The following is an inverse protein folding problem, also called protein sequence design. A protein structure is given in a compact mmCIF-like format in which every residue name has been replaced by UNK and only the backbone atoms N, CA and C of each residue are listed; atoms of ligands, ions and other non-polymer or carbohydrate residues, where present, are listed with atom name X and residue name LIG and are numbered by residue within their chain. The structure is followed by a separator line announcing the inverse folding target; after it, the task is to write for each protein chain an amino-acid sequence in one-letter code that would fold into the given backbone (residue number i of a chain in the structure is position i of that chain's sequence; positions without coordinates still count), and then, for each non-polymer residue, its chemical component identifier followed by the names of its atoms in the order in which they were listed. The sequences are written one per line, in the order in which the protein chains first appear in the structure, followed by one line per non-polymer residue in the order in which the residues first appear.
data_IF_331364107066
#
_entry.id   IF_331364107066
#
_cell.length_a   1.000
_cell.length_b   1.000
_cell.length_c   1.000
_cell.angle_alpha   90.00
_cell.angle_beta   90.00
_cell.angle_gamma   90.00
#
_symmetry.space_group_name_H-M   'P 1'
#
loop_
_entity.id
_entity.type
_entity.pdbx_description
1 polymer ?
#
# COMPACT_ATOMS: atom_id res chain seq x y z
N UNK A 1 -29.75 -27.64 53.75
CA UNK A 1 -29.07 -26.86 52.55
C UNK A 1 -27.90 -26.65 52.79
N UNK A 2 -26.63 -27.33 51.93
CA UNK A 2 -25.08 -27.12 51.98
C UNK A 2 -25.14 -25.80 51.70
N UNK A 3 -23.54 -25.19 52.61
CA UNK A 3 -22.95 -24.35 52.22
C UNK A 3 -22.70 -23.55 51.23
N UNK A 4 -22.47 -25.07 49.96
CA UNK A 4 -22.14 -24.82 48.73
C UNK A 4 -22.65 -24.26 47.95
N UNK A 5 -24.72 -24.61 48.55
CA UNK A 5 -25.63 -23.68 47.32
C UNK A 5 -25.82 -22.41 47.73
N UNK A 6 -25.40 -21.57 48.78
CA UNK A 6 -25.24 -20.42 48.66
C UNK A 6 -24.20 -19.69 47.82
N UNK A 7 -23.08 -20.80 47.56
CA UNK A 7 -21.53 -20.20 47.77
C UNK A 7 -22.27 -19.88 45.62
N UNK A 8 -22.78 -20.90 45.37
CA UNK A 8 -23.20 -21.17 43.93
C UNK A 8 -24.08 -20.14 43.44
N UNK A 9 -25.49 -19.43 44.66
CA UNK A 9 -26.20 -18.66 44.20
C UNK A 9 -25.75 -16.48 44.06
N UNK A 10 -24.61 -16.81 45.01
CA UNK A 10 -24.03 -16.02 45.01
C UNK A 10 -23.35 -15.51 43.75
N UNK A 11 -22.18 -16.43 43.59
CA UNK A 11 -21.39 -16.76 42.17
C UNK A 11 -21.78 -15.70 41.07
N UNK A 12 -23.16 -16.63 40.76
CA UNK A 12 -24.08 -16.36 39.58
C UNK A 12 -24.79 -14.89 39.59
N UNK A 13 -24.36 -14.00 40.42
CA UNK A 13 -24.90 -12.30 40.53
C UNK A 13 -23.73 -11.70 40.00
N UNK A 14 -22.64 -11.70 39.77
CA UNK A 14 -21.90 -11.20 39.58
C UNK A 14 -21.42 -10.98 37.67
N UNK A 15 -21.70 -12.44 37.17
CA UNK A 15 -22.27 -11.80 35.66
C UNK A 15 -22.72 -10.58 34.85
N UNK A 16 -23.55 -9.93 35.59
CA UNK A 16 -24.40 -8.86 34.84
C UNK A 16 -23.88 -7.41 35.15
N UNK A 17 -22.87 -7.15 34.05
CA UNK A 17 -22.26 -5.70 34.03
C UNK A 17 -21.19 -5.48 33.19
N UNK A 18 -21.54 -6.69 31.64
CA UNK A 18 -21.25 -5.85 29.93
C UNK A 18 -21.87 -5.07 29.99
N UNK A 19 -21.71 -3.39 30.24
CA UNK A 19 -22.63 -2.49 29.49
C UNK A 19 -21.89 -2.45 27.92
N UNK A 20 -22.61 -2.89 27.22
CA UNK A 20 -22.25 -2.48 25.73
C UNK A 20 -22.22 -1.19 25.72
N UNK A 21 -21.07 -0.60 25.57
CA UNK A 21 -20.80 0.36 25.01
C UNK A 21 -21.22 0.48 23.77
N UNK A 22 -22.78 1.01 23.44
CA UNK A 22 -22.85 1.08 21.93
C UNK A 22 -22.14 2.27 21.35
N UNK A 23 -21.06 2.42 20.65
CA UNK A 23 -21.00 3.05 19.71
C UNK A 23 -21.57 3.59 18.89
N UNK A 24 -22.31 4.76 19.53
CA UNK A 24 -23.05 5.83 19.10
C UNK A 24 -22.68 6.00 17.63
N UNK A 25 -23.14 5.01 16.46
CA UNK A 25 -22.87 5.42 15.31
C UNK A 25 -23.88 7.14 15.01
N UNK A 26 -23.04 7.84 15.30
CA UNK A 26 -23.41 9.48 14.77
C UNK A 26 -23.13 9.54 13.26
N UNK A 27 -24.36 10.02 12.48
CA UNK A 27 -23.28 10.64 11.43
C UNK A 27 -22.14 10.69 11.36
N UNK A 28 -21.72 10.53 10.13
CA UNK A 28 -19.68 10.96 10.49
C UNK A 28 -19.88 12.39 9.86
N UNK A 29 -19.34 13.43 11.00
CA UNK A 29 -19.32 15.01 11.01
C UNK A 29 -18.28 14.99 9.32
N UNK A 30 -18.67 15.73 8.70
CA UNK A 30 -17.23 16.17 7.83
C UNK A 30 -16.39 17.07 8.48
N UNK A 31 -15.57 16.50 7.83
CA UNK A 31 -14.36 17.05 8.58
C UNK A 31 -13.10 18.34 7.41
N UNK A 32 -12.68 19.34 7.99
CA UNK A 32 -12.24 20.06 7.52
C UNK A 32 -10.95 19.32 6.62
N UNK A 33 -10.70 20.37 5.39
CA UNK A 33 -9.19 19.85 5.18
C UNK A 33 -8.19 19.60 5.77
N UNK A 34 -7.61 21.06 6.55
CA UNK A 34 -6.77 21.12 7.35
C UNK A 34 -6.67 19.82 8.39
N UNK A 35 -7.69 19.51 9.04
CA UNK A 35 -8.25 18.38 9.90
C UNK A 35 -7.09 17.26 9.37
N UNK A 36 -8.16 16.53 7.92
CA UNK A 36 -8.01 15.26 7.35
C UNK A 36 -6.14 15.14 7.12
N UNK A 37 -5.53 16.12 6.23
CA UNK A 37 -4.45 16.15 6.20
C UNK A 37 -3.65 15.72 7.32
N UNK A 38 -3.98 16.82 8.30
CA UNK A 38 -3.05 15.71 10.16
C UNK A 38 -3.40 14.97 10.38
N UNK A 39 -4.45 14.39 9.88
CA UNK A 39 -4.65 12.85 10.05
C UNK A 39 -3.86 12.08 8.94
N UNK A 40 -3.80 12.06 8.10
CA UNK A 40 -2.99 11.53 6.73
C UNK A 40 -1.30 11.58 7.51
N UNK A 41 -1.20 12.94 7.79
CA UNK A 41 0.34 12.86 8.22
C UNK A 41 0.39 11.92 9.26
N UNK A 42 -0.57 11.67 10.80
CA UNK A 42 -0.35 11.25 11.85
C UNK A 42 -0.33 9.74 11.04
N UNK A 43 -1.45 9.26 10.26
CA UNK A 43 -1.01 8.26 9.96
C UNK A 43 -0.35 7.70 8.75
N UNK A 44 0.88 8.43 8.90
CA UNK A 44 1.72 8.14 7.54
C UNK A 44 2.80 7.15 8.15
N UNK A 45 3.26 6.19 7.45
CA UNK A 45 3.46 4.99 7.85
C UNK A 45 5.23 5.20 8.17
N UNK A 46 5.81 6.06 9.23
CA UNK A 46 7.31 6.01 9.04
C UNK A 46 8.01 4.84 9.73
N UNK A 47 9.46 4.73 8.57
CA UNK A 47 10.40 3.36 8.53
C UNK A 47 11.77 3.77 8.19
N UNK A 48 12.85 3.19 8.86
CA UNK A 48 13.89 3.00 8.52
C UNK A 48 14.20 1.86 7.47
N UNK A 49 13.80 0.85 7.64
CA UNK A 49 13.77 -0.22 6.93
C UNK A 49 12.06 -1.09 6.86
N UNK A 50 11.78 -1.37 5.45
CA UNK A 50 10.27 -2.39 5.64
C UNK A 50 10.99 -3.35 4.68
N UNK A 51 10.60 -4.82 5.62
CA UNK A 51 10.80 -6.06 5.07
C UNK A 51 8.92 -6.70 4.62
N UNK A 52 8.82 -7.38 3.84
CA UNK A 52 7.36 -7.98 3.73
C UNK A 52 8.03 -9.54 2.78
N UNK A 53 7.56 -10.11 2.86
CA UNK A 53 6.77 -11.23 2.01
C UNK A 53 5.29 -10.71 0.94
N UNK A 54 5.16 -10.84 0.03
CA UNK A 54 3.94 -10.41 -1.06
C UNK A 54 3.46 -11.47 -2.01
N UNK A 55 2.37 -11.67 -1.72
CA UNK A 55 1.52 -12.61 -3.63
C UNK A 55 0.92 -11.65 -3.95
N UNK A 56 1.33 -11.53 -5.04
CA UNK A 56 1.00 -10.79 -6.37
C UNK A 56 0.01 -11.50 -7.25
N UNK A 57 -1.44 -11.13 -7.87
CA UNK A 57 -1.54 -11.57 -8.71
C UNK A 57 -1.93 -9.93 -10.05
N UNK A 58 -1.88 -10.66 -11.33
CA UNK A 58 -2.12 -10.03 -12.13
C UNK A 58 -3.29 -10.32 -13.05
N UNK A 59 -3.77 -9.56 -13.59
CA UNK A 59 -4.86 -9.79 -14.23
C UNK A 59 -4.93 -8.27 -15.32
N UNK A 60 -4.86 -8.64 -16.43
CA UNK A 60 -5.15 -8.13 -17.50
C UNK A 60 -5.61 -9.15 -19.01
N UNK A 61 -5.67 -8.72 -20.40
CA UNK A 61 -6.30 -9.05 -21.39
C UNK A 61 -4.78 -10.15 -21.68
N UNK A 62 -3.56 -9.89 -21.51
CA UNK A 62 -2.41 -10.50 -22.48
C UNK A 62 -2.20 -11.16 -21.27
N UNK A 63 -2.02 -11.03 -19.57
CA UNK A 63 -1.66 -12.12 -19.11
C UNK A 63 -2.68 -12.05 -17.44
N UNK A 64 -2.84 -13.51 -17.15
CA UNK A 64 -3.52 -13.80 -16.13
C UNK A 64 -2.51 -14.81 -15.26
N UNK A 65 -1.99 -14.16 -14.20
CA UNK A 65 -0.43 -14.52 -13.38
C UNK A 65 -0.41 -14.59 -11.77
N UNK A 66 0.19 -15.62 -10.80
CA UNK A 66 -0.06 -15.11 -9.91
C UNK A 66 2.19 -15.38 -9.47
N UNK A 67 2.31 -14.37 -8.45
CA UNK A 67 4.20 -14.06 -8.10
C UNK A 67 3.95 -14.29 -6.62
N UNK A 68 4.85 -14.77 -6.58
CA UNK A 68 5.54 -14.62 -4.68
C UNK A 68 6.68 -13.67 -5.02
N UNK A 69 6.77 -12.63 -4.05
CA UNK A 69 7.56 -11.25 -3.93
C UNK A 69 8.09 -11.20 -2.84
N UNK A 70 9.20 -11.32 -2.35
CA UNK A 70 10.03 -10.80 -1.58
C UNK A 70 10.51 -9.27 -1.54
N UNK A 71 9.71 -8.27 -0.81
CA UNK A 71 10.37 -7.10 -0.75
C UNK A 71 11.07 -6.38 0.73
N UNK A 72 11.87 -5.80 0.04
CA UNK A 72 12.97 -5.03 1.54
C UNK A 72 13.40 -3.55 0.81
N UNK A 73 12.51 -2.41 1.68
CA UNK A 73 13.18 -1.00 1.37
C UNK A 73 13.74 -0.42 1.89
N UNK A 74 14.60 0.31 2.24
CA UNK A 74 15.29 1.16 3.07
C UNK A 74 15.05 2.79 2.44
N UNK A 75 14.68 3.46 3.21
CA UNK A 75 13.92 4.56 3.31
C UNK A 75 14.95 5.24 2.94
N UNK A 76 14.44 6.34 1.58
CA UNK A 76 15.58 6.77 0.63
C UNK A 76 16.16 6.77 -0.36
N UNK A 77 16.95 5.20 -0.30
CA UNK A 77 18.11 4.40 -0.71
C UNK A 77 17.93 3.29 -1.66
N UNK A 78 16.91 2.79 -1.13
CA UNK A 78 16.95 1.15 -1.89
C UNK A 78 15.40 0.47 -1.56
N UNK A 79 14.75 0.11 -2.68
CA UNK A 79 14.05 -0.75 -3.01
C UNK A 79 14.33 -2.02 -3.87
N UNK A 80 14.50 -3.44 -3.13
CA UNK A 80 15.14 -4.90 -3.95
C UNK A 80 13.52 -5.65 -3.32
N UNK A 81 14.01 -6.07 -4.53
CA UNK A 81 12.66 -6.79 -4.52
C UNK A 81 13.37 -8.80 -5.60
N UNK A 82 12.62 -9.78 -4.80
CA UNK A 82 13.08 -10.71 -5.73
C UNK A 82 11.42 -11.48 -5.87
N UNK A 83 11.54 -11.77 -7.26
CA UNK A 83 10.05 -12.13 -7.54
C UNK A 83 10.16 -13.56 -7.71
N UNK A 84 9.25 -14.36 -7.81
CA UNK A 84 9.29 -16.23 -7.91
C UNK A 84 7.85 -16.59 -8.60
N UNK A 85 7.71 -17.55 -9.08
CA UNK A 85 6.81 -18.46 -9.93
C UNK A 85 6.94 -19.66 -9.06
N UNK A 86 6.48 -20.38 -8.85
CA UNK A 86 6.18 -22.35 -8.33
C UNK A 86 7.40 -22.29 -7.88
N UNK A 87 7.72 -20.95 -6.93
CA UNK A 87 9.30 -21.76 -5.75
C UNK A 87 10.70 -21.76 -6.82
N UNK A 88 10.37 -21.00 -7.81
CA UNK A 88 11.35 -20.73 -8.70
C UNK A 88 12.18 -19.13 -8.89
N UNK A 89 13.11 -18.48 -8.72
CA UNK A 89 13.43 -17.45 -8.85
C UNK A 89 13.62 -16.95 -10.54
N UNK A 90 12.38 -16.47 -10.51
CA UNK A 90 12.50 -15.65 -12.12
C UNK A 90 13.12 -14.27 -12.26
N UNK A 91 13.22 -13.76 -11.12
CA UNK A 91 13.99 -12.16 -11.61
C UNK A 91 14.28 -11.42 -9.92
N UNK A 92 15.00 -10.65 -10.15
CA UNK A 92 15.48 -9.77 -8.74
C UNK A 92 15.81 -8.49 -9.38
N UNK A 93 15.21 -7.72 -8.75
CA UNK A 93 14.99 -6.33 -9.20
C UNK A 93 15.81 -5.34 -7.99
N UNK A 94 16.64 -4.58 -8.16
CA UNK A 94 17.28 -3.36 -7.31
C UNK A 94 17.13 -2.35 -7.80
N UNK A 95 16.62 -1.23 -7.01
CA UNK A 95 15.90 0.04 -7.40
C UNK A 95 17.12 0.93 -6.45
N UNK A 96 17.63 2.37 -6.93
CA UNK A 96 17.81 3.12 -5.80
C UNK A 96 17.20 4.36 -6.95
N UNK A 97 17.14 5.48 -5.77
CA UNK A 97 17.19 7.06 -6.68
C UNK A 97 17.52 7.57 -8.06
N UNK A 98 18.85 6.68 -7.96
CA UNK A 98 19.53 6.81 -9.39
C UNK A 98 19.39 5.38 -10.41
N UNK A 99 19.06 4.42 -10.32
CA UNK A 99 19.00 3.03 -11.10
C UNK A 99 18.30 2.12 -10.89
N UNK A 100 17.65 1.54 -11.97
CA UNK A 100 16.92 0.65 -11.66
C UNK A 100 17.67 -1.10 -12.15
N UNK A 101 18.47 -1.93 -11.60
CA UNK A 101 19.04 -2.89 -12.14
C UNK A 101 17.62 -4.06 -11.68
N UNK A 102 17.82 -4.86 -12.81
CA UNK A 102 16.97 -5.78 -13.09
C UNK A 102 18.37 -7.31 -13.52
N UNK A 103 17.83 -8.28 -12.59
CA UNK A 103 18.55 -9.54 -13.02
C UNK A 103 17.23 -10.86 -13.15
N UNK A 104 17.24 -10.79 -14.37
CA UNK A 104 16.30 -12.08 -14.52
C UNK A 104 17.02 -12.89 -14.91
N UNK A 105 16.74 -13.95 -14.49
CA UNK A 105 17.21 -15.47 -13.98
C UNK A 105 16.68 -16.43 -15.38
N UNK A 106 15.57 -16.12 -15.50
CA UNK A 106 15.12 -16.97 -16.72
C UNK A 106 15.88 -16.93 -17.88
N UNK A 107 16.45 -15.67 -18.16
CA UNK A 107 16.67 -15.26 -19.55
C UNK A 107 18.30 -15.29 -19.54
N UNK A 108 18.87 -14.99 -18.33
CA UNK A 108 20.03 -15.18 -18.00
C UNK A 108 20.79 -13.58 -18.63
N UNK A 109 19.80 -12.56 -18.19
CA UNK A 109 19.88 -11.10 -18.59
C UNK A 109 20.18 -10.21 -17.48
N UNK A 110 20.99 -9.28 -18.03
CA UNK A 110 21.31 -8.14 -16.57
C UNK A 110 21.06 -6.78 -16.89
N UNK A 111 20.05 -6.49 -16.84
CA UNK A 111 19.70 -4.88 -17.52
C UNK A 111 20.09 -3.65 -16.68
N UNK A 112 20.56 -2.55 -16.82
CA UNK A 112 21.28 -1.77 -15.63
C UNK A 112 19.97 -0.38 -16.56
N UNK A 113 19.27 0.54 -15.80
CA UNK A 113 18.87 1.55 -16.36
C UNK A 113 18.78 2.82 -15.32
N UNK A 114 18.96 4.03 -15.66
CA UNK A 114 18.69 5.23 -14.97
C UNK A 114 17.63 5.13 -14.34
N UNK A 115 16.79 5.41 -13.31
CA UNK A 115 15.91 5.54 -12.82
C UNK A 115 14.44 6.25 -13.59
N UNK A 116 15.00 7.47 -14.25
CA UNK A 116 14.35 8.08 -15.32
C UNK A 116 13.93 7.11 -16.52
N UNK A 117 14.26 6.24 -16.47
CA UNK A 117 14.00 5.04 -17.68
C UNK A 117 12.39 4.94 -17.13
N UNK A 118 11.83 4.63 -16.46
CA UNK A 118 10.34 4.69 -15.93
C UNK A 118 9.43 5.94 -16.67
N UNK A 119 9.80 6.89 -16.84
CA UNK A 119 9.04 8.14 -17.37
C UNK A 119 9.31 8.00 -18.91
N UNK A 120 10.68 7.67 -19.28
CA UNK A 120 11.16 7.92 -20.86
C UNK A 120 10.60 6.53 -21.38
N UNK A 121 10.43 5.64 -21.13
CA UNK A 121 10.16 4.81 -21.54
C UNK A 121 8.29 3.80 -21.25
N UNK A 122 8.27 4.13 -20.32
CA UNK A 122 6.44 4.21 -19.79
C UNK A 122 5.76 4.91 -19.66
N UNK A 123 6.16 6.58 -19.86
CA UNK A 123 5.49 7.17 -19.08
C UNK A 123 5.23 7.76 -17.80
N UNK A 124 5.65 6.92 -16.82
CA UNK A 124 5.18 7.02 -15.69
C UNK A 124 6.48 8.09 -14.93
N UNK A 125 5.77 9.09 -14.52
CA UNK A 125 6.01 9.92 -13.77
C UNK A 125 6.23 10.20 -12.40
N UNK A 126 6.77 9.05 -11.63
CA UNK A 126 6.89 8.56 -10.29
C UNK A 126 8.43 8.58 -9.49
N UNK A 127 8.47 9.40 -8.72
CA UNK A 127 9.64 9.76 -7.74
C UNK A 127 10.19 8.77 -7.50
N UNK A 128 11.77 7.95 -6.35
CA UNK A 128 11.79 7.32 -5.79
C UNK A 128 10.80 7.03 -4.58
N UNK A 129 10.87 8.28 -4.12
CA UNK A 129 9.78 8.66 -2.50
C UNK A 129 8.36 7.80 -2.66
N UNK A 130 7.81 8.39 -4.05
CA UNK A 130 6.56 8.31 -4.31
C UNK A 130 6.37 6.53 -4.76
N UNK A 131 7.00 6.04 -5.19
CA UNK A 131 7.52 4.85 -5.26
C UNK A 131 7.14 3.84 -4.20
N UNK A 132 8.09 4.50 -3.27
CA UNK A 132 8.33 3.59 -1.77
C UNK A 132 6.95 4.13 -1.09
N UNK A 133 6.47 4.62 -1.07
CA UNK A 133 5.27 5.64 -0.31
C UNK A 133 4.16 4.28 -0.77
N UNK A 134 3.66 4.48 -2.22
CA UNK A 134 3.27 3.31 -2.88
C UNK A 134 2.83 2.26 -2.46
N UNK A 135 4.13 1.27 -2.50
CA UNK A 135 4.26 0.09 -2.21
C UNK A 135 4.01 0.09 -0.04
N UNK A 136 4.84 0.59 0.49
CA UNK A 136 4.41 0.97 1.79
C UNK A 136 2.96 1.32 2.32
N UNK A 137 2.20 1.73 1.31
CA UNK A 137 0.38 2.42 1.36
C UNK A 137 0.08 3.46 1.95
N UNK A 138 1.29 4.48 1.78
CA UNK A 138 1.33 6.19 2.18
C UNK A 138 0.63 6.84 0.94
N UNK A 139 0.13 7.90 1.01
CA UNK A 139 -0.90 8.49 0.16
C UNK A 139 0.37 9.71 -0.73
N UNK A 140 0.00 9.41 -2.18
CA UNK A 140 0.59 10.22 -2.84
C UNK A 140 -0.12 11.67 -3.12
N UNK A 141 0.37 12.94 -2.70
CA UNK A 141 0.05 14.42 -2.58
C UNK A 141 0.37 14.91 -4.00
N UNK A 142 -0.26 15.02 -5.00
CA UNK A 142 0.31 15.51 -6.05
C UNK A 142 0.90 17.23 -6.61
N UNK A 143 0.04 17.98 -5.16
CA UNK A 143 -0.33 19.18 -5.08
C UNK A 143 -1.50 19.65 -4.03
N UNK A 144 -0.83 19.72 -2.88
CA UNK A 144 -1.43 20.01 -1.77
C UNK A 144 -2.43 21.07 -1.74
N UNK A 145 -1.88 22.04 -2.52
CA UNK A 145 -2.45 23.38 -2.77
C UNK A 145 -3.92 23.59 -2.64
N UNK A 146 -4.99 22.90 -3.17
CA UNK A 146 -6.26 23.38 -3.79
C UNK A 146 -7.10 22.39 -3.09
N UNK A 147 -6.72 21.20 -2.09
CA UNK A 147 -7.49 20.08 -2.11
C UNK A 147 -8.65 20.61 -1.33
N UNK A 148 -10.07 19.84 -1.43
CA UNK A 148 -11.52 20.23 -0.85
C UNK A 148 -11.93 19.03 -0.03
N UNK A 149 -12.09 19.29 0.78
CA UNK A 149 -13.21 18.07 1.63
C UNK A 149 -14.47 18.16 1.69
N UNK A 150 -14.88 16.80 1.19
CA UNK A 150 -16.51 16.16 0.97
C UNK A 150 -16.49 15.03 1.76
N UNK A 151 -17.80 15.22 2.31
CA UNK A 151 -18.41 13.52 2.68
C UNK A 151 -19.20 12.88 1.54
N UNK A 152 -18.65 11.94 1.35
CA UNK A 152 -19.45 11.01 0.77
C UNK A 152 -19.57 9.43 0.87
N UNK A 153 -20.78 8.75 0.66
CA UNK A 153 -21.11 7.33 1.37
C UNK A 153 -20.60 6.98 2.77
N UNK A 154 -20.84 8.39 3.32
CA UNK A 154 -20.30 7.99 4.98
C UNK A 154 -18.99 8.07 5.41
N UNK A 155 -17.81 8.54 4.08
CA UNK A 155 -16.80 8.53 4.68
C UNK A 155 -15.98 10.11 4.14
N UNK A 156 -14.55 10.82 4.84
CA UNK A 156 -14.34 11.70 4.56
C UNK A 156 -13.90 11.48 3.39
N UNK A 157 -13.40 12.35 2.52
CA UNK A 157 -12.95 12.58 1.11
C UNK A 157 -11.93 13.49 0.88
N UNK A 158 -10.93 13.71 0.90
CA UNK A 158 -10.08 14.67 0.18
C UNK A 158 -10.06 14.02 -0.65
N UNK A 159 -10.11 15.61 -1.80
CA UNK A 159 -10.30 15.55 -3.44
C UNK A 159 -9.88 16.87 -3.91
N UNK A 160 -9.03 16.61 -5.58
CA UNK A 160 -9.55 18.49 -5.86
C UNK A 160 -10.60 18.67 -6.85
N UNK A 161 -10.04 19.73 -6.12
CA UNK A 161 -11.73 20.94 -6.99
C UNK A 161 -12.19 20.10 -8.35
N UNK A 162 -13.25 20.16 -8.42
CA UNK A 162 -13.97 19.86 -10.35
C UNK A 162 -13.32 20.61 -11.19
N UNK A 163 -13.23 21.83 -10.90
CA UNK A 163 -12.06 21.90 -12.16
C UNK A 163 -11.12 21.97 -12.79
N UNK A 164 -10.26 20.96 -12.28
CA UNK A 164 -9.31 20.15 -12.44
C UNK A 164 -9.00 19.51 -13.43
N UNK A 165 -8.02 19.75 -14.13
CA UNK A 165 -7.75 18.53 -15.47
C UNK A 165 -7.20 16.89 -14.74
N UNK A 166 -6.74 17.05 -13.81
CA UNK A 166 -6.34 16.42 -12.59
C UNK A 166 -6.97 16.23 -11.69
N UNK A 167 -7.54 14.73 -11.42
CA UNK A 167 -8.54 14.06 -10.39
C UNK A 167 -7.76 13.74 -9.20
N UNK A 168 -7.77 13.76 -7.76
CA UNK A 168 -7.37 12.35 -6.88
C UNK A 168 -8.60 13.04 -6.11
N UNK A 169 -8.85 11.84 -5.34
CA UNK A 169 -9.74 11.56 -4.49
C UNK A 169 -9.27 10.58 -3.66
N UNK A 170 -8.98 10.56 -1.97
CA UNK A 170 -8.56 9.73 -1.06
C UNK A 170 -9.36 9.96 -0.25
N UNK A 171 -10.11 8.42 -0.33
CA UNK A 171 -11.28 8.26 0.95
C UNK A 171 -10.37 7.58 1.97
N UNK A 172 -11.28 8.02 3.14
CA UNK A 172 -10.70 7.58 4.53
C UNK A 172 -11.79 6.95 5.35
N UNK A 173 -11.38 5.90 6.31
CA UNK A 173 -12.43 5.63 7.19
C UNK A 173 -12.80 6.87 8.10
N UNK A 174 -13.94 6.80 8.83
CA UNK A 174 -14.48 7.66 9.01
C UNK A 174 -14.14 8.16 10.65
N UNK A 175 -13.24 6.86 11.30
CA UNK A 175 -13.10 6.82 12.79
C UNK A 175 -11.70 7.08 12.91
N UNK A 176 -11.11 6.08 12.23
CA UNK A 176 -9.20 5.42 12.19
C UNK A 176 -8.72 7.00 11.22
N UNK A 177 -9.49 7.18 10.15
CA UNK A 177 -8.67 8.07 9.22
C UNK A 177 -8.03 7.48 8.78
N UNK A 178 -7.52 5.96 8.61
CA UNK A 178 -6.75 5.18 7.60
C UNK A 178 -7.09 5.28 6.48
N UNK A 179 -6.83 5.58 5.05
CA UNK A 179 -6.92 5.07 3.60
C UNK A 179 -7.92 3.91 3.26
N UNK A 180 -9.15 3.89 2.61
CA UNK A 180 -9.99 2.85 2.44
C UNK A 180 -9.06 3.05 0.50
N UNK A 181 -9.58 4.03 0.42
CA UNK A 181 -8.81 3.99 -1.50
C UNK A 181 -8.15 5.21 -1.84
N UNK A 182 -7.86 5.18 -3.31
CA UNK A 182 -7.40 6.83 -4.03
C UNK A 182 -7.28 5.68 -5.07
N UNK A 183 -7.99 7.19 -5.39
CA UNK A 183 -8.58 7.78 -7.02
C UNK A 183 -7.91 8.26 -7.84
N UNK A 184 -6.77 8.36 -8.98
CA UNK A 184 -6.35 9.53 -9.64
C UNK A 184 -6.85 9.18 -11.25
N UNK A 185 -7.00 10.68 -11.54
CA UNK A 185 -6.87 10.08 -13.04
C UNK A 185 -6.29 11.28 -13.67
N UNK A 186 -5.50 11.68 -15.14
CA UNK A 186 -4.74 12.51 -15.52
C UNK A 186 -4.74 12.11 -16.87
N UNK A 187 -5.62 13.18 -17.63
CA UNK A 187 -5.65 13.13 -19.03
C UNK A 187 -7.14 12.16 -18.87
N UNK A 188 -6.52 10.49 -20.02
CA UNK A 188 -6.93 9.51 -20.62
C UNK A 188 -6.90 8.09 -19.23
N UNK A 189 -6.05 8.62 -18.63
CA UNK A 189 -5.11 7.52 -17.93
C UNK A 189 -6.20 7.95 -16.49
N UNK A 190 -6.53 6.06 -15.97
CA UNK A 190 -6.98 6.52 -14.54
C UNK A 190 -6.09 5.48 -13.34
N UNK A 191 -6.68 5.82 -12.33
CA UNK A 191 -5.89 4.74 -11.02
C UNK A 191 -6.55 4.95 -10.16
N UNK A 192 -7.03 3.62 -9.23
CA UNK A 192 -7.22 3.14 -8.40
C UNK A 192 -6.80 1.96 -7.72
N UNK A 193 -7.37 2.42 -6.41
CA UNK A 193 -6.12 1.44 -5.19
C UNK A 193 -6.88 1.53 -3.88
N UNK A 194 -7.80 0.43 -3.87
CA UNK A 194 -8.22 -0.10 -2.77
C UNK A 194 -7.12 -0.47 -1.62
N UNK A 195 -7.24 0.09 -0.66
CA UNK A 195 -6.38 -0.76 0.83
C UNK A 195 -7.31 -1.48 1.82
N UNK A 196 -6.93 -2.40 2.45
CA UNK A 196 -7.74 -3.11 3.42
C UNK A 196 -6.88 -4.12 4.10
N UNK A 197 -7.38 -4.82 5.49
CA UNK A 197 -6.69 -5.78 6.06
C UNK A 197 -5.27 -4.73 6.95
N UNK A 198 -5.41 -3.64 7.23
CA UNK A 198 -5.02 -3.35 7.71
C UNK A 198 -4.20 -4.06 9.38
N UNK A 199 -2.69 -4.19 9.56
CA UNK A 199 -2.78 -4.94 10.66
C UNK A 199 -1.30 -3.95 11.41
N UNK A 200 -1.56 -3.98 12.55
CA UNK A 200 -0.72 -2.91 13.14
C UNK A 200 0.77 -3.94 13.54
N UNK A 201 2.03 -3.38 12.79
CA UNK A 201 3.38 -3.72 13.15
C UNK A 201 3.92 -2.74 13.75
N UNK A 202 4.73 -2.96 14.68
CA UNK A 202 5.16 -2.30 15.70
C UNK A 202 4.26 -1.09 16.20
N UNK A 203 4.18 0.29 15.81
CA UNK A 203 2.89 1.43 16.33
C UNK A 203 2.60 1.49 14.40
N UNK A 204 3.09 1.05 13.63
CA UNK A 204 2.18 1.57 12.46
C UNK A 204 0.94 0.84 11.81
N UNK A 205 0.16 1.37 11.06
CA UNK A 205 -1.18 0.91 10.92
C UNK A 205 -0.81 0.21 8.98
N UNK A 206 -0.24 -0.85 9.24
CA UNK A 206 -0.11 -1.15 7.46
C UNK A 206 -1.33 -1.87 6.87
N UNK A 207 -1.35 -1.43 5.52
CA UNK A 207 -2.43 -2.09 4.66
C UNK A 207 -1.98 -3.68 4.15
N UNK A 208 -2.28 -4.42 4.53
CA UNK A 208 -1.74 -6.22 3.76
C UNK A 208 -2.10 -6.26 2.63
N UNK A 209 -3.19 -5.75 1.96
CA UNK A 209 -3.96 -5.89 1.06
C UNK A 209 -3.99 -4.80 0.13
N UNK A 210 -3.31 -4.48 -0.78
CA UNK A 210 -4.23 -4.01 -2.09
C UNK A 210 -4.83 -4.33 -3.16
N UNK A 211 -5.62 -3.72 -4.00
CA UNK A 211 -6.40 -3.40 -5.08
C UNK A 211 -6.19 -2.42 -5.83
N UNK A 212 -4.79 -2.64 -7.09
CA UNK A 212 -5.35 -1.53 -8.11
C UNK A 212 -5.03 -1.84 -9.46
N UNK A 213 -6.31 -0.97 -9.93
CA UNK A 213 -6.43 -0.84 -11.28
C UNK A 213 -5.87 0.27 -12.13
N UNK A 214 -5.36 -0.10 -12.92
CA UNK A 214 -5.30 0.92 -13.99
C UNK A 214 -5.74 1.15 -15.20
N UNK A 215 -6.25 1.86 -15.82
CA UNK A 215 -6.23 2.24 -16.95
C UNK A 215 -6.30 2.93 -17.44
N UNK A 216 -5.29 2.84 -18.85
CA UNK A 216 -4.75 3.53 -19.52
C UNK A 216 -4.96 3.31 -21.48
N UNK A 217 -4.86 4.55 -21.92
CA UNK A 217 -5.32 4.82 -23.42
C UNK A 217 -3.69 3.70 -24.53
N UNK A 218 -2.58 4.19 -23.75
CA UNK A 218 -1.46 3.43 -24.27
C UNK A 218 -1.53 2.04 -24.06
N UNK A 219 -1.75 1.55 -22.97
CA UNK A 219 -1.50 0.13 -22.06
C UNK A 219 -2.59 -0.99 -21.71
N UNK A 220 -4.03 -0.24 -21.85
CA UNK A 220 -4.88 -0.80 -21.66
C UNK A 220 -5.26 -0.71 -20.04
N UNK A 221 -5.98 -1.72 -19.83
CA UNK A 221 -6.59 -2.29 -18.76
C UNK A 221 -6.07 -2.80 -17.74
N UNK A 222 -4.76 -3.00 -16.64
CA UNK A 222 -4.25 -3.55 -15.32
C UNK A 222 -5.13 -3.47 -14.21
N UNK A 223 -5.18 -4.98 -13.51
CA UNK A 223 -5.41 -5.28 -12.18
C UNK A 223 -4.16 -5.68 -11.57
N UNK A 224 -3.55 -5.32 -10.20
CA UNK A 224 -2.92 -6.09 -9.48
C UNK A 224 -3.64 -6.13 -7.82
N UNK A 225 -3.69 -7.48 -7.59
CA UNK A 225 -4.13 -7.66 -6.19
C UNK A 225 -2.50 -8.33 -5.32
N UNK A 226 -2.08 -7.58 -4.44
CA UNK A 226 -0.92 -7.26 -3.96
C UNK A 226 -1.54 -7.99 -2.06
N UNK A 227 -1.29 -8.70 -1.74
CA UNK A 227 -0.95 -9.09 0.13
C UNK A 227 0.04 -9.63 0.34
N UNK A 228 0.26 -8.87 1.27
CA UNK A 228 1.64 -9.08 2.56
C UNK A 228 1.43 -9.54 3.52
N UNK A 229 2.45 -10.28 3.95
CA UNK A 229 2.85 -11.31 5.12
C UNK A 229 4.47 -11.36 5.67
N UNK A 230 4.15 -11.44 6.76
CA UNK A 230 5.83 -11.44 7.11
C UNK A 230 6.29 -9.94 7.24
N UNK A 231 5.52 -9.28 7.53
CA UNK A 231 5.91 -7.60 7.78
C UNK A 231 6.67 -7.39 8.74
N UNK A 232 7.63 -6.51 8.63
CA UNK A 232 8.84 -6.14 9.58
C UNK A 232 9.17 -4.64 9.11
N UNK A 233 8.99 -3.78 10.39
CA UNK A 233 9.80 -2.24 10.17
C UNK A 233 10.71 -2.36 11.05
N UNK A 234 11.63 -1.10 10.87
CA UNK A 234 12.78 -0.82 11.22
C UNK A 234 13.86 -1.92 11.50
N UNK A 235 13.80 -2.90 11.23
CA UNK A 235 14.74 -4.14 11.22
C UNK A 235 15.56 -4.09 10.06
N UNK A 236 16.93 -3.69 9.76
CA UNK A 236 17.67 -4.16 8.86
C UNK A 236 17.90 -5.32 8.05
N UNK A 237 17.63 -4.69 7.06
CA UNK A 237 17.40 -6.33 5.66
C UNK A 237 18.44 -6.70 5.35
N UNK A 238 18.87 -7.96 4.98
CA UNK A 238 19.56 -8.82 4.10
C UNK A 238 19.59 -8.49 2.94
N UNK A 239 20.04 -7.68 2.07
CA UNK A 239 19.88 -7.74 1.21
C UNK A 239 21.33 -8.19 -0.06
N UNK A 240 20.52 -9.05 -1.31
CA UNK A 240 21.79 -9.76 -2.26
C UNK A 240 21.38 -9.39 -3.18
N UNK A 241 22.72 -8.59 -4.29
CA UNK A 241 22.43 -8.55 -5.58
C UNK A 241 23.68 -8.80 -6.32
N UNK A 242 23.86 -10.16 -6.58
CA UNK A 242 25.35 -10.59 -7.47
C UNK A 242 24.94 -11.19 -8.98
N UNK A 243 25.21 -10.15 -9.76
CA UNK A 243 25.51 -10.63 -11.10
C UNK A 243 26.19 -11.56 -11.72
N UNK A 244 25.64 -12.53 -12.07
CA UNK A 244 26.48 -13.79 -12.65
C UNK A 244 27.02 -13.32 -13.56
N UNK A 245 28.64 -13.77 -13.64
CA UNK A 245 29.17 -13.52 -15.28
C UNK A 245 29.21 -13.75 -16.42
N UNK A 246 28.21 -14.86 -16.52
CA UNK A 246 27.67 -15.48 -17.88
C UNK A 246 26.36 -14.79 -18.07
N UNK A 247 25.78 -13.97 -17.49
CA UNK A 247 24.60 -13.00 -17.87
C UNK A 247 24.64 -11.60 -18.95
N UNK A 248 24.32 -11.65 -19.95
CA UNK A 248 24.32 -10.84 -21.40
C UNK A 248 23.65 -9.34 -19.98
N UNK A 249 24.31 -8.61 -20.69
CA UNK A 249 24.36 -6.78 -20.45
C UNK A 249 23.93 -6.06 -21.18
N UNK A 250 22.72 -5.62 -20.49
CA UNK A 250 22.31 -4.36 -21.66
C UNK A 250 21.89 -3.45 -20.15
#
# INVERSE_FOLDING_TARGET
MSKAVYFLLLLSSMIMSCRSTQLTTGTPKNRSVNFLLRQLEKNHIDYTWFGANAKIKVDSEQEKASFAASIRMQKDSLIWIKIRKMNIEGARIKITPETIEILDRQNGLYTKKPFSFLKNEYGLEVSFAQLQALIIGNPILWDSQSLVSVLRKQQNVLQTPKAQKTVLKIFMDPNSFLINSVQGSMHQNALSIDYSAYETVEQEQIPTKKAIEIDSEETGWLGLNISFSKISLNEVQKVGFRVPDNYERK
#
